data_IF_822994207628
#
_entry.id   IF_822994207628
#
_cell.length_a   1.000
_cell.length_b   1.000
_cell.length_c   1.000
_cell.angle_alpha   90.00
_cell.angle_beta   90.00
_cell.angle_gamma   90.00
#
_symmetry.space_group_name_H-M   'P 1'
#
loop_
_entity.id
_entity.type
_entity.pdbx_description
1 polymer ?
#
# COMPACT_ATOMS: atom_id res chain seq x y z
N UNK A 1 6.04 16.77 -4.97
CA UNK A 1 4.32 17.42 -4.67
C UNK A 1 4.45 18.17 -5.75
N UNK A 2 4.95 19.05 -6.22
CA UNK A 2 5.11 19.98 -7.18
C UNK A 2 4.68 19.08 -9.01
N UNK A 3 4.70 18.03 -9.21
CA UNK A 3 4.87 17.12 -10.40
C UNK A 3 3.47 16.74 -10.08
N UNK A 4 2.91 15.74 -8.55
CA UNK A 4 2.03 15.28 -8.36
C UNK A 4 0.74 16.38 -8.56
N UNK A 5 1.01 18.02 -8.13
CA UNK A 5 0.03 18.64 -8.10
C UNK A 5 -0.31 19.21 -9.11
N UNK A 6 0.94 18.89 -10.35
CA UNK A 6 0.26 19.65 -11.60
C UNK A 6 -0.05 18.47 -12.41
N UNK A 7 -0.43 17.51 -12.32
CA UNK A 7 -0.93 16.20 -12.81
C UNK A 7 -2.25 16.58 -12.38
N UNK A 8 -2.45 16.51 -10.95
CA UNK A 8 -3.53 16.12 -10.24
C UNK A 8 -4.67 17.57 -11.13
N UNK A 9 -4.46 18.90 -11.28
CA UNK A 9 -4.57 20.49 -11.63
C UNK A 9 -4.79 19.94 -13.24
N UNK A 10 -3.91 19.48 -14.08
CA UNK A 10 -4.54 18.99 -15.19
C UNK A 10 -4.96 18.39 -15.31
N UNK A 11 -5.55 17.03 -14.83
CA UNK A 11 -6.52 16.22 -14.92
C UNK A 11 -7.88 16.65 -14.67
N UNK A 12 -8.08 17.32 -13.59
CA UNK A 12 -9.34 18.02 -13.04
C UNK A 12 -9.64 19.16 -14.27
N UNK A 13 -9.19 19.87 -14.77
CA UNK A 13 -9.20 21.13 -15.84
C UNK A 13 -9.89 20.25 -17.22
N UNK A 14 -9.22 19.38 -17.56
CA UNK A 14 -9.30 17.86 -18.54
C UNK A 14 -11.00 17.52 -17.95
N UNK A 15 -11.03 16.79 -17.29
CA UNK A 15 -12.53 16.37 -16.91
C UNK A 15 -13.02 17.07 -16.48
N UNK A 16 -13.23 18.39 -16.19
CA UNK A 16 -14.66 19.33 -16.16
C UNK A 16 -14.46 19.60 -17.71
N UNK A 17 -13.59 19.75 -18.31
CA UNK A 17 -14.14 20.54 -19.75
C UNK A 17 -14.89 18.90 -20.60
N UNK A 18 -14.42 17.92 -20.57
CA UNK A 18 -14.91 17.28 -21.22
C UNK A 18 -15.83 16.10 -20.71
N UNK A 19 -16.32 15.94 -19.22
CA UNK A 19 -17.17 15.13 -18.25
C UNK A 19 -18.69 15.96 -18.53
N UNK A 20 -19.34 16.75 -19.66
CA UNK A 20 -20.23 16.96 -19.88
C UNK A 20 -21.06 16.71 -21.67
N UNK A 21 -19.56 15.76 -22.34
CA UNK A 21 -20.05 15.51 -23.56
C UNK A 21 -19.53 14.03 -23.52
N UNK A 22 -18.98 13.54 -22.94
CA UNK A 22 -18.13 11.58 -22.59
C UNK A 22 -18.11 11.55 -21.04
N UNK A 23 -18.80 11.21 -20.60
CA UNK A 23 -18.78 11.26 -18.85
C UNK A 23 -17.52 9.69 -18.96
N UNK A 24 -17.25 8.93 -19.64
CA UNK A 24 -16.93 7.42 -19.54
C UNK A 24 -15.67 8.07 -19.66
N UNK A 25 -15.11 9.09 -20.63
CA UNK A 25 -13.79 8.81 -21.05
C UNK A 25 -13.09 10.09 -20.35
N UNK A 26 -14.29 10.93 -19.23
CA UNK A 26 -13.58 11.42 -18.38
C UNK A 26 -13.48 11.42 -17.03
N UNK A 27 -13.94 9.75 -16.86
CA UNK A 27 -14.20 8.75 -15.63
C UNK A 27 -11.73 7.79 -16.09
N UNK A 28 -12.24 7.82 -17.24
CA UNK A 28 -10.97 6.90 -17.73
C UNK A 28 -9.72 7.71 -17.59
N UNK A 29 -10.12 9.24 -17.24
CA UNK A 29 -8.28 10.21 -16.83
C UNK A 29 -8.31 10.30 -15.84
N UNK A 30 -9.53 10.26 -14.69
CA UNK A 30 -9.21 10.22 -13.47
C UNK A 30 -8.51 8.65 -12.76
N UNK A 31 -9.02 8.22 -13.56
CA UNK A 31 -8.17 6.34 -12.85
C UNK A 31 -6.77 6.33 -13.42
N UNK A 32 -6.57 7.12 -14.99
CA UNK A 32 -5.31 7.01 -15.17
C UNK A 32 -4.29 7.94 -14.67
N UNK A 33 -4.72 9.24 -14.30
CA UNK A 33 -3.91 10.22 -13.32
C UNK A 33 -3.92 9.55 -11.96
N UNK A 34 -4.95 9.16 -11.51
CA UNK A 34 -4.57 8.42 -10.03
C UNK A 34 -3.75 7.24 -10.02
N UNK A 35 -3.95 6.46 -10.88
CA UNK A 35 -2.32 5.25 -10.66
C UNK A 35 -0.99 5.93 -11.24
N UNK A 36 -1.07 7.16 -11.79
CA UNK A 36 0.01 7.66 -12.54
C UNK A 36 1.14 8.25 -11.06
N UNK A 37 -0.17 8.84 -10.49
CA UNK A 37 0.35 9.59 -9.40
C UNK A 37 0.79 8.61 -8.44
N UNK A 38 0.18 7.61 -8.10
CA UNK A 38 0.61 6.24 -7.07
C UNK A 38 1.86 5.70 -7.47
N UNK A 39 2.16 5.75 -8.84
CA UNK A 39 3.31 5.48 -9.48
C UNK A 39 4.88 5.98 -8.87
N UNK A 40 4.31 7.48 -9.13
CA UNK A 40 5.48 8.34 -8.94
C UNK A 40 5.54 8.16 -7.34
N UNK A 41 5.10 7.73 -6.39
CA UNK A 41 5.10 7.63 -5.21
C UNK A 41 5.92 6.62 -4.63
N UNK A 42 5.92 5.34 -5.48
CA UNK A 42 6.55 4.23 -5.29
C UNK A 42 8.26 4.78 -4.59
N UNK A 43 8.85 5.33 -5.30
CA UNK A 43 10.31 5.54 -5.55
C UNK A 43 10.49 6.64 -4.14
N UNK A 44 9.67 6.91 -3.75
CA UNK A 44 9.83 8.28 -2.37
C UNK A 44 9.55 6.92 -0.76
N UNK A 45 8.11 5.72 -1.31
CA UNK A 45 8.39 4.55 -0.65
C UNK A 45 9.55 4.23 -0.36
N UNK A 46 10.22 3.61 -1.53
CA UNK A 46 11.32 2.79 -1.31
C UNK A 46 12.72 3.51 -0.89
N UNK A 47 12.58 4.96 -1.08
CA UNK A 47 13.99 5.58 -0.14
C UNK A 47 13.23 5.47 0.91
N UNK A 48 12.25 5.91 2.00
CA UNK A 48 11.84 5.53 3.36
C UNK A 48 12.15 4.43 3.80
N UNK A 49 11.68 2.85 2.98
CA UNK A 49 12.24 1.58 2.81
C UNK A 49 13.55 1.51 3.47
N UNK A 50 14.45 1.93 2.66
CA UNK A 50 15.91 1.77 2.85
C UNK A 50 17.06 2.58 4.22
N UNK A 51 16.31 3.99 4.11
CA UNK A 51 16.47 4.33 5.20
C UNK A 51 15.69 3.82 6.80
N UNK A 52 15.12 3.25 7.00
CA UNK A 52 14.34 2.43 8.07
C UNK A 52 15.31 1.28 8.15
N UNK A 53 15.33 0.77 7.12
CA UNK A 53 16.41 -0.41 6.91
C UNK A 53 17.85 -0.07 7.46
N UNK A 54 18.74 0.74 7.01
CA UNK A 54 19.94 1.22 7.58
C UNK A 54 20.03 2.13 9.29
N UNK A 55 18.96 2.43 9.44
CA UNK A 55 18.63 2.44 10.84
C UNK A 55 18.17 1.45 11.65
N UNK A 56 17.58 0.47 11.32
CA UNK A 56 17.56 -0.84 11.73
C UNK A 56 18.66 -1.68 12.25
N UNK A 57 19.56 -1.34 10.89
CA UNK A 57 21.37 -2.11 11.05
C UNK A 57 22.30 -1.10 11.80
N UNK A 58 22.05 0.10 11.84
CA UNK A 58 22.75 0.95 12.93
C UNK A 58 22.50 0.59 14.04
N UNK A 59 21.13 0.30 15.04
CA UNK A 59 20.40 -0.04 16.20
C UNK A 59 21.08 -1.65 16.60
N UNK A 60 21.30 -2.65 15.99
CA UNK A 60 21.61 -3.82 15.80
C UNK A 60 19.61 -3.95 15.76
N UNK A 61 19.40 -3.75 15.27
CA UNK A 61 17.48 -4.77 15.40
C UNK A 61 18.01 -5.37 14.73
N UNK A 62 17.27 -6.82 14.47
CA UNK A 62 17.13 -7.82 13.71
C UNK A 62 16.49 -7.36 12.31
N UNK A 63 16.95 -7.11 11.68
CA UNK A 63 16.56 -6.77 10.24
C UNK A 63 15.34 -7.50 9.06
N UNK A 64 15.42 -8.41 9.93
CA UNK A 64 14.24 -9.99 9.47
C UNK A 64 12.82 -9.18 9.83
N UNK A 65 12.66 -8.90 11.00
CA UNK A 65 11.78 -8.17 11.44
C UNK A 65 11.37 -6.98 10.82
N UNK A 66 12.39 -6.05 10.84
CA UNK A 66 11.59 -4.34 9.95
C UNK A 66 11.05 -4.91 8.76
N UNK A 67 11.95 -5.67 8.00
CA UNK A 67 11.88 -6.04 6.50
C UNK A 67 10.43 -6.57 6.27
N UNK A 68 9.96 -7.61 7.74
CA UNK A 68 8.67 -8.24 7.81
C UNK A 68 7.42 -7.02 7.58
N UNK A 69 7.74 -6.12 8.59
CA UNK A 69 6.53 -4.98 8.67
C UNK A 69 6.28 -4.36 7.76
N UNK A 70 8.02 -3.94 7.62
CA UNK A 70 7.93 -3.02 5.87
C UNK A 70 7.10 -4.05 4.57
N UNK A 71 7.00 -5.43 4.75
CA UNK A 71 6.65 -6.22 3.62
C UNK A 71 4.25 -5.80 3.91
N UNK A 72 4.37 -6.04 5.29
CA UNK A 72 3.09 -5.97 5.45
C UNK A 72 2.39 -4.48 5.27
N UNK A 73 3.08 -3.56 5.60
CA UNK A 73 2.98 -2.27 5.11
C UNK A 73 2.76 -2.15 3.25
N UNK A 74 3.75 -2.64 3.12
CA UNK A 74 3.35 -2.67 1.26
C UNK A 74 2.56 -2.95 1.09
N UNK A 75 1.74 -4.27 1.29
CA UNK A 75 0.79 -4.85 0.70
C UNK A 75 -0.36 -4.55 1.01
N UNK A 76 -0.26 -3.77 2.75
CA UNK A 76 -1.61 -2.68 2.68
C UNK A 76 -1.85 -1.62 1.94
N UNK A 77 -1.07 -0.86 1.24
CA UNK A 77 -0.68 -0.01 0.84
C UNK A 77 -1.54 -0.07 -1.05
N UNK A 78 -0.76 -1.35 -1.30
CA UNK A 78 -1.52 -1.63 -2.56
C UNK A 78 -3.07 -2.31 -2.57
N UNK A 79 -3.24 -2.94 -1.58
CA UNK A 79 -4.51 -3.23 -1.29
C UNK A 79 -5.16 -2.18 -1.21
N UNK A 80 -5.11 -1.77 -0.61
CA UNK A 80 -6.02 -0.38 -0.19
C UNK A 80 -6.28 0.43 -1.71
N UNK A 81 -5.20 1.09 -2.09
CA UNK A 81 -5.06 1.76 -3.07
C UNK A 81 -6.01 1.31 -4.64
N UNK A 82 -5.12 -0.37 -4.89
CA UNK A 82 -6.19 -1.27 -5.56
C UNK A 82 -7.73 -1.14 -5.82
N UNK A 83 -8.39 -1.22 -4.54
CA UNK A 83 -9.42 -1.58 -4.05
C UNK A 83 -10.07 -0.33 -4.19
N UNK A 84 -9.56 1.16 -4.24
CA UNK A 84 -10.49 2.08 -3.97
C UNK A 84 -10.14 2.37 -5.58
N UNK A 85 -9.16 2.59 -6.31
CA UNK A 85 -9.30 2.67 -7.56
C UNK A 85 -10.71 1.89 -8.22
N UNK A 86 -10.71 0.26 -7.99
CA UNK A 86 -11.53 -0.75 -8.30
C UNK A 86 -12.95 0.16 -8.12
N UNK A 87 -13.14 0.71 -6.69
CA UNK A 87 -14.56 1.32 -5.85
C UNK A 87 -14.95 2.38 -7.02
N UNK A 88 -13.94 3.34 -7.38
CA UNK A 88 -14.17 4.43 -8.26
C UNK A 88 -14.69 4.46 -9.37
N UNK A 89 -14.19 3.10 -9.87
CA UNK A 89 -14.45 1.98 -11.22
C UNK A 89 -16.14 1.56 -11.05
N UNK A 90 -16.44 1.81 -10.15
CA UNK A 90 -18.32 0.96 -9.79
C UNK A 90 -17.50 -0.63 -9.46
N UNK A 91 -16.57 -1.19 -9.58
CA UNK A 91 -16.09 -2.65 -9.60
C UNK A 91 -15.81 -2.71 -7.92
N UNK A 92 -17.08 -2.82 -7.16
CA UNK A 92 -17.07 -2.93 -5.55
C UNK A 92 -16.68 -4.64 -5.42
N UNK A 93 -17.08 -5.02 -6.09
CA UNK A 93 -17.14 -6.77 -5.80
C UNK A 93 -15.57 -7.16 -6.01
N UNK A 94 -14.92 -5.92 -7.09
CA UNK A 94 -13.29 -6.66 -7.66
C UNK A 94 -12.60 -6.15 -6.04
N UNK A 95 -13.23 -4.87 -5.31
CA UNK A 95 -12.38 -4.41 -4.71
C UNK A 95 -12.43 -4.75 -3.50
N UNK A 96 -13.79 -5.24 -3.11
CA UNK A 96 -13.95 -6.04 -1.71
C UNK A 96 -12.89 -7.57 -1.96
N UNK A 97 -12.75 -7.97 -3.06
CA UNK A 97 -11.65 -9.59 -3.25
C UNK A 97 -10.36 -9.23 -3.06
N UNK A 98 -9.71 -7.88 -3.51
CA UNK A 98 -8.61 -7.46 -3.67
C UNK A 98 -8.24 -6.92 -1.68
N UNK A 99 -9.46 -5.97 -0.95
CA UNK A 99 -9.48 -5.98 0.49
C UNK A 99 -8.87 -7.14 1.00
N UNK A 100 -9.98 -8.40 0.51
CA UNK A 100 -9.66 -9.88 1.20
C UNK A 100 -8.41 -10.72 1.00
N UNK A 101 -7.89 -10.27 -0.20
CA UNK A 101 -6.82 -11.24 -0.59
C UNK A 101 -5.20 -9.94 0.01
N UNK A 102 -5.54 -9.03 -0.10
CA UNK A 102 -4.94 -8.10 1.47
C UNK A 102 -4.73 -8.66 2.64
N UNK A 103 -5.50 -8.80 3.14
CA UNK A 103 -5.79 -9.26 4.52
C UNK A 103 -5.17 -10.43 4.52
N UNK A 104 -5.49 -11.96 3.59
CA UNK A 104 -4.79 -13.32 4.07
C UNK A 104 -3.55 -12.87 3.83
N UNK A 105 -2.86 -12.24 2.78
CA UNK A 105 -1.80 -11.98 2.37
C UNK A 105 -0.50 -11.57 4.34
N UNK A 106 -1.02 -10.41 4.70
CA UNK A 106 -1.09 -10.26 6.00
C UNK A 106 -0.55 -11.16 6.84
N UNK A 107 -2.09 -11.65 7.24
CA UNK A 107 -2.27 -13.16 7.91
C UNK A 107 -1.08 -14.07 7.61
N UNK A 108 -0.73 -14.26 6.32
CA UNK A 108 -0.05 -15.39 6.50
C UNK A 108 1.47 -14.76 6.39
N UNK A 109 1.78 -13.87 6.37
CA UNK A 109 2.81 -13.37 6.92
C UNK A 109 3.58 -13.05 8.39
N UNK A 110 2.44 -12.49 9.40
CA UNK A 110 2.14 -12.58 10.64
C UNK A 110 2.30 -13.56 11.51
N UNK A 111 1.98 -15.01 10.45
CA UNK A 111 2.26 -16.41 10.91
C UNK A 111 3.83 -16.54 11.82
N UNK A 112 4.89 -16.17 10.87
CA UNK A 112 5.44 -16.53 11.90
C UNK A 112 5.90 -15.54 12.98
N UNK A 113 5.82 -14.39 12.96
CA UNK A 113 6.26 -13.58 13.88
C UNK A 113 5.44 -13.73 15.07
N UNK A 114 4.13 -14.57 14.98
CA UNK A 114 2.96 -15.22 15.96
C UNK A 114 3.90 -15.85 16.98
N UNK A 115 4.33 -17.24 15.95
CA UNK A 115 4.94 -18.58 16.48
C UNK A 115 6.26 -18.05 17.07
N UNK A 116 7.28 -17.09 16.32
CA UNK A 116 8.49 -16.53 17.66
C UNK A 116 7.65 -16.03 18.71
N UNK A 117 6.84 -15.35 18.75
CA UNK A 117 6.13 -14.57 19.69
C UNK A 117 5.76 -15.68 21.08
N UNK A 118 5.29 -16.41 20.53
CA UNK A 118 4.64 -17.71 21.66
C UNK A 118 5.55 -18.35 22.39
N UNK A 119 6.63 -18.91 21.03
CA UNK A 119 7.82 -19.64 21.58
C UNK A 119 8.73 -18.95 22.77
N UNK A 120 8.86 -17.45 22.43
CA UNK A 120 9.56 -16.62 23.47
C UNK A 120 8.72 -16.04 24.93
N UNK A 121 7.48 -16.66 24.64
CA UNK A 121 6.40 -16.54 26.13
C UNK A 121 6.56 -17.89 26.70
N UNK A 122 6.51 -18.89 25.90
CA UNK A 122 6.77 -20.42 26.62
C UNK A 122 8.02 -20.01 27.29
N UNK A 123 9.42 -19.90 26.38
CA UNK A 123 10.84 -19.95 27.03
C UNK A 123 10.69 -19.16 28.43
N UNK A 124 10.69 -17.85 28.82
CA UNK A 124 10.15 -16.85 29.56
C UNK A 124 9.40 -17.81 31.22
N UNK A 125 8.11 -18.05 30.53
CA UNK A 125 7.13 -18.80 31.61
C UNK A 125 7.78 -20.07 32.54
N UNK A 126 8.23 -19.89 33.76
CA UNK A 126 9.00 -20.71 34.60
C UNK A 126 7.88 -22.41 34.57
N UNK A 127 8.88 -22.92 34.28
CA UNK A 127 8.33 -24.40 34.48
C UNK A 127 8.13 -24.69 35.95
N UNK A 128 7.34 -25.01 36.70
CA UNK A 128 6.80 -25.47 38.02
C UNK A 128 6.97 -27.21 37.61
#
# INVERSE_FOLDING_TARGET
>A
MLQIAGIALITTFLVLAIKEQTPNFAFLLVLFAGTGIFLFLVDQVHKIILMIENLAGSANVNTLYVKTILKIIGIAYIAEFTAQISKDAGLGSMASKVELAGKILILAIAVPIMTALIETIINIMPVN
#
